data_IF_874065905445
#
_entry.id   IF_874065905445
#
_cell.length_a   1.000
_cell.length_b   1.000
_cell.length_c   1.000
_cell.angle_alpha   90.00
_cell.angle_beta   90.00
_cell.angle_gamma   90.00
#
_symmetry.space_group_name_H-M   'P 1'
#
loop_
_entity.id
_entity.type
_entity.pdbx_description
1 polymer ?
#
# COMPACT_ATOMS: atom_id res chain seq x y z
N UNK A 1 22.81 -9.21 6.22
CA UNK A 1 21.66 -9.08 6.92
C UNK A 1 20.37 -7.94 6.45
N UNK A 2 19.50 -8.70 6.16
CA UNK A 2 18.41 -7.48 5.25
C UNK A 2 17.84 -6.28 6.35
N UNK A 3 17.74 -5.19 6.01
CA UNK A 3 17.42 -4.03 7.23
C UNK A 3 16.02 -3.95 6.91
N UNK A 4 15.64 -4.00 8.38
CA UNK A 4 14.18 -4.25 8.45
C UNK A 4 13.27 -2.72 7.41
N UNK A 5 12.49 -3.42 6.74
CA UNK A 5 12.13 -2.06 5.85
C UNK A 5 11.52 -1.27 6.41
N UNK A 6 11.26 -0.14 6.00
CA UNK A 6 10.96 1.16 6.92
C UNK A 6 9.70 0.84 6.66
N UNK A 7 8.51 1.18 7.58
CA UNK A 7 7.25 0.66 8.34
C UNK A 7 6.05 2.00 7.96
N UNK A 8 6.97 3.16 7.38
CA UNK A 8 6.13 4.22 7.91
C UNK A 8 5.00 4.29 6.75
N UNK A 9 3.84 4.35 7.50
CA UNK A 9 2.47 4.78 6.50
C UNK A 9 2.85 5.59 5.61
N UNK A 10 2.67 6.25 4.18
CA UNK A 10 2.42 7.19 3.50
C UNK A 10 1.35 7.93 3.82
N UNK A 11 1.52 9.32 3.94
CA UNK A 11 0.94 10.29 3.74
C UNK A 11 -0.52 11.16 3.13
N UNK A 12 -1.59 10.76 3.79
CA UNK A 12 -2.88 10.84 3.41
C UNK A 12 -3.17 11.68 1.56
N UNK A 13 -2.09 12.71 1.48
CA UNK A 13 -2.11 13.61 0.65
C UNK A 13 -1.21 12.81 -0.84
N UNK A 14 -0.36 11.50 -0.69
CA UNK A 14 -0.04 10.88 -1.89
C UNK A 14 -1.10 10.23 -2.38
N UNK A 15 -2.07 9.95 -1.57
CA UNK A 15 -3.23 9.14 -2.26
C UNK A 15 -4.27 10.49 -2.95
N UNK A 16 -3.95 11.85 -2.59
CA UNK A 16 -5.73 12.74 -2.91
C UNK A 16 -5.05 13.29 -4.68
N UNK A 17 -4.54 12.10 -5.58
CA UNK A 17 -4.10 12.62 -6.86
C UNK A 17 -4.52 11.55 -7.48
N UNK A 18 -4.67 11.48 -8.83
CA UNK A 18 -5.46 11.04 -9.91
C UNK A 18 -4.62 9.42 -9.80
N UNK A 19 -5.35 8.00 -9.56
CA UNK A 19 -4.76 7.13 -9.52
C UNK A 19 -3.54 6.76 -10.42
N UNK A 20 -4.03 7.17 -11.85
CA UNK A 20 -2.95 7.35 -12.86
C UNK A 20 -1.22 7.41 -12.47
N UNK A 21 -1.29 8.39 -11.93
CA UNK A 21 0.04 9.20 -11.34
C UNK A 21 0.32 8.68 -9.83
N UNK A 22 -0.64 8.06 -8.70
CA UNK A 22 0.14 7.40 -7.87
C UNK A 22 0.13 5.99 -8.03
N UNK A 23 -0.03 5.33 -9.09
CA UNK A 23 -0.06 3.85 -8.60
C UNK A 23 1.43 3.88 -9.47
N UNK A 24 2.37 4.25 -10.01
CA UNK A 24 3.60 4.24 -10.41
C UNK A 24 4.75 4.21 -9.26
N UNK A 25 4.37 4.97 -8.50
CA UNK A 25 4.96 5.72 -7.08
C UNK A 25 4.52 4.46 -6.05
N UNK A 26 3.09 3.64 -6.14
CA UNK A 26 3.49 2.86 -5.57
C UNK A 26 4.64 1.24 -5.73
N UNK A 27 4.76 1.42 -6.49
CA UNK A 27 5.71 0.14 -6.96
C UNK A 27 6.83 -0.01 -5.63
N UNK A 28 7.20 -0.96 -5.52
CA UNK A 28 8.29 -1.30 -4.72
C UNK A 28 7.72 -0.79 -2.87
N UNK A 29 6.75 -0.16 -3.10
CA UNK A 29 5.91 0.24 -1.72
C UNK A 29 5.84 -1.05 -1.14
N UNK A 30 5.72 -1.46 0.53
CA UNK A 30 4.94 -2.38 1.36
C UNK A 30 3.37 -1.73 1.36
N UNK A 31 2.44 -2.80 1.09
CA UNK A 31 1.20 -2.80 1.76
C UNK A 31 1.07 -3.61 2.79
N UNK A 32 0.77 -3.13 3.77
CA UNK A 32 1.47 -3.45 5.60
C UNK A 32 -0.29 -3.94 6.07
N UNK A 33 -0.68 -4.90 6.15
CA UNK A 33 -1.93 -5.38 7.20
C UNK A 33 -1.50 -5.79 7.95
N UNK A 34 -2.80 -4.84 9.04
CA UNK A 34 -2.02 -5.22 10.37
C UNK A 34 -3.45 -6.61 11.00
N UNK A 35 -3.47 -7.81 11.17
CA UNK A 35 -4.01 -8.45 11.77
C UNK A 35 -4.23 -9.11 13.01
N UNK A 36 -5.06 -9.72 13.60
CA UNK A 36 -4.71 -10.43 15.15
C UNK A 36 -3.90 -11.58 15.02
N UNK A 37 -3.67 -12.33 13.89
CA UNK A 37 -2.72 -13.11 13.81
C UNK A 37 -0.84 -12.81 13.67
N UNK A 38 -0.83 -11.75 13.72
CA UNK A 38 -0.07 -10.91 13.09
C UNK A 38 -0.11 -9.82 11.92
N UNK A 39 1.10 -9.40 11.50
CA UNK A 39 1.04 -8.07 10.08
C UNK A 39 1.37 -8.76 9.19
N UNK A 40 0.52 -9.04 7.90
CA UNK A 40 0.85 -9.47 6.72
C UNK A 40 1.43 -8.40 5.97
N UNK A 41 2.74 -8.39 5.33
CA UNK A 41 3.32 -7.20 4.40
C UNK A 41 3.72 -8.35 2.84
N UNK A 42 3.52 -7.46 1.88
CA UNK A 42 3.13 -7.91 0.58
C UNK A 42 4.25 -6.10 0.34
N UNK A 43 4.54 -6.89 -0.72
CA UNK A 43 5.51 -5.73 -1.61
C UNK A 43 5.12 -5.52 -3.33
N UNK A 44 4.27 -4.36 -3.49
CA UNK A 44 3.99 -3.71 -4.53
C UNK A 44 4.74 -4.46 -5.86
N UNK A 45 4.68 -5.33 -6.62
CA UNK A 45 5.63 -5.46 -7.88
C UNK A 45 5.66 -6.94 -7.60
N UNK A 46 6.54 -7.45 -8.40
CA UNK A 46 6.52 -8.90 -8.76
C UNK A 46 7.42 -9.69 -7.55
N UNK A 47 7.23 -11.32 -7.32
CA UNK A 47 6.72 -12.00 -7.64
C UNK A 47 5.20 -12.45 -7.04
N UNK A 48 4.32 -12.53 -7.45
CA UNK A 48 3.08 -13.46 -7.09
C UNK A 48 1.53 -12.84 -7.61
N UNK A 49 1.74 -11.69 -8.17
CA UNK A 49 1.03 -11.35 -9.23
C UNK A 49 -1.10 -10.57 -8.14
N UNK A 50 -0.72 -9.63 -6.88
CA UNK A 50 -1.88 -9.64 -6.56
C UNK A 50 -2.15 -8.34 -7.19
N UNK A 51 -3.56 -8.18 -7.72
CA UNK A 51 -3.98 -7.30 -8.54
C UNK A 51 -4.34 -6.56 -7.48
N UNK A 52 -4.12 -5.59 -6.95
CA UNK A 52 -4.53 -4.25 -5.63
C UNK A 52 -5.67 -3.04 -6.76
N UNK A 53 -6.58 -3.91 -6.35
CA UNK A 53 -7.90 -2.37 -7.09
C UNK A 53 -8.20 -1.15 -6.75
N UNK A 54 -7.28 -0.38 -6.85
CA UNK A 54 -7.83 0.96 -6.26
C UNK A 54 -9.14 1.45 -7.26
N UNK A 55 -10.06 0.83 -6.52
CA UNK A 55 -11.69 1.58 -6.57
C UNK A 55 -11.49 2.88 -6.30
N UNK A 56 -12.46 3.24 -7.67
CA UNK A 56 -13.07 4.73 -7.17
C UNK A 56 -13.50 4.83 -5.95
N UNK A 57 -13.20 5.39 -5.29
CA UNK A 57 -13.93 4.85 -3.92
C UNK A 57 -12.83 5.09 -2.71
N UNK A 58 -11.39 5.29 -2.43
CA UNK A 58 -11.15 5.42 -1.30
C UNK A 58 -12.14 5.77 -0.12
N UNK A 59 -13.01 4.59 0.28
CA UNK A 59 -14.09 5.34 1.67
C UNK A 59 -13.75 6.28 2.29
N UNK A 60 -13.75 6.91 2.33
CA UNK A 60 -13.15 8.24 4.50
C UNK A 60 -14.27 7.25 5.07
N UNK A 61 -13.57 6.05 6.10
CA UNK A 61 -13.58 6.25 6.91
C UNK A 61 -13.41 7.29 8.25
N UNK A 62 -14.64 7.69 8.50
CA UNK A 62 -14.70 8.88 9.22
C UNK A 62 -15.17 7.76 10.49
N UNK A 63 -14.66 8.02 11.67
CA UNK A 63 -14.76 6.75 12.95
C UNK A 63 -13.59 6.70 13.82
#
# INVERSE_FOLDING_TARGET
>A
MIASPDRTPLPREFFDRPVLEAAPDLLGRLLVRDTPDGPTVLMFGAPGHMRVYFTYGMSRRSG
#
